data_IF_645040912271
#
_entry.id   IF_645040912271
#
_cell.length_a   1.000
_cell.length_b   1.000
_cell.length_c   1.000
_cell.angle_alpha   90.00
_cell.angle_beta   90.00
_cell.angle_gamma   90.00
#
_symmetry.space_group_name_H-M   'P 1'
#
loop_
_entity.id
_entity.type
_entity.pdbx_description
1 polymer ?
#
# COMPACT_ATOMS: atom_id res chain seq x y z
N UNK A 1 -45.50 -26.68 -8.14
CA UNK A 1 -44.44 -27.37 -7.66
C UNK A 1 -43.13 -26.66 -8.77
N UNK A 2 -42.97 -26.66 -9.71
CA UNK A 2 -41.88 -25.61 -10.11
C UNK A 2 -41.70 -24.35 -10.05
N UNK A 3 -42.77 -23.39 -9.41
CA UNK A 3 -42.60 -21.94 -8.74
C UNK A 3 -42.31 -21.84 -7.96
N UNK A 4 -42.30 -22.78 -6.77
CA UNK A 4 -42.28 -22.82 -5.31
C UNK A 4 -40.10 -23.53 -5.47
N UNK A 5 -39.63 -23.99 -6.51
CA UNK A 5 -38.58 -24.53 -6.67
C UNK A 5 -37.71 -23.33 -7.16
N UNK A 6 -38.04 -22.97 -8.19
CA UNK A 6 -37.61 -21.61 -8.72
C UNK A 6 -37.53 -20.51 -8.07
N UNK A 7 -38.65 -20.09 -7.11
CA UNK A 7 -38.06 -18.76 -5.81
C UNK A 7 -37.17 -19.29 -4.78
N UNK A 8 -37.05 -20.22 -4.38
CA UNK A 8 -36.24 -21.13 -4.08
C UNK A 8 -34.49 -20.81 -4.25
N UNK A 9 -34.78 -21.38 -5.65
CA UNK A 9 -33.00 -20.78 -6.06
C UNK A 9 -32.75 -19.99 -6.42
N UNK A 10 -33.80 -18.47 -6.64
CA UNK A 10 -33.35 -17.46 -6.58
C UNK A 10 -32.75 -16.65 -5.13
N UNK A 11 -33.62 -16.97 -4.20
CA UNK A 11 -33.24 -17.15 -2.92
C UNK A 11 -31.74 -17.21 -2.61
N UNK A 12 -31.84 -18.61 -3.01
CA UNK A 12 -30.27 -19.43 -2.74
C UNK A 12 -29.08 -18.70 -3.41
N UNK A 13 -29.44 -18.35 -4.64
CA UNK A 13 -28.43 -17.41 -5.74
C UNK A 13 -28.20 -16.19 -5.11
N UNK A 14 -28.90 -14.93 -4.70
CA UNK A 14 -28.88 -13.97 -3.97
C UNK A 14 -27.81 -14.50 -2.41
N UNK A 15 -27.94 -15.35 -1.90
CA UNK A 15 -27.41 -15.96 -0.50
C UNK A 15 -25.89 -15.83 -0.75
N UNK A 16 -25.99 -16.64 -1.75
CA UNK A 16 -24.94 -17.33 -2.28
C UNK A 16 -23.70 -15.73 -2.82
N UNK A 17 -24.45 -15.24 -3.60
CA UNK A 17 -23.59 -13.42 -3.69
C UNK A 17 -23.11 -12.88 -2.66
N UNK A 18 -24.16 -12.10 -1.93
CA UNK A 18 -23.95 -11.64 -0.89
C UNK A 18 -23.05 -12.61 0.10
N UNK A 19 -23.03 -13.89 0.52
CA UNK A 19 -21.73 -14.48 0.74
C UNK A 19 -20.24 -14.26 0.30
N UNK A 20 -20.12 -14.11 -1.10
CA UNK A 20 -19.31 -14.07 -2.07
C UNK A 20 -18.98 -12.92 -1.97
N UNK A 21 -19.64 -11.75 -1.65
CA UNK A 21 -19.33 -10.15 -1.52
C UNK A 21 -18.59 -10.08 -0.22
N UNK A 22 -18.84 -10.87 0.84
CA UNK A 22 -18.58 -10.60 2.35
C UNK A 22 -17.03 -11.44 2.93
N UNK A 23 -16.51 -12.26 1.63
CA UNK A 23 -15.52 -13.34 1.74
C UNK A 23 -14.56 -12.52 1.31
N UNK A 24 -14.17 -11.31 1.58
CA UNK A 24 -13.08 -11.19 0.55
C UNK A 24 -12.19 -11.17 1.71
N UNK A 25 -10.93 -11.88 1.19
CA UNK A 25 -9.77 -12.22 2.18
C UNK A 25 -8.73 -11.28 2.16
N UNK A 26 -8.56 -10.36 3.70
CA UNK A 26 -7.35 -9.51 3.05
C UNK A 26 -6.54 -9.72 3.15
N UNK A 27 -5.68 -9.88 1.78
CA UNK A 27 -4.31 -10.22 1.17
C UNK A 27 -3.31 -9.67 1.82
N UNK A 28 -2.60 -10.02 2.44
CA UNK A 28 -1.37 -9.52 3.00
C UNK A 28 -0.85 -8.65 1.71
N UNK A 29 -0.12 -7.32 2.20
CA UNK A 29 0.27 -6.06 1.39
C UNK A 29 1.76 -5.82 1.83
N UNK A 30 2.39 -5.71 0.36
CA UNK A 30 3.88 -5.20 0.48
C UNK A 30 3.70 -3.87 0.87
N UNK A 31 4.77 -3.30 1.62
CA UNK A 31 4.63 -1.84 2.29
C UNK A 31 5.73 -1.19 1.56
N UNK A 32 6.12 -0.20 0.89
CA UNK A 32 7.41 -0.01 0.27
C UNK A 32 7.22 1.62 0.50
N UNK A 33 8.95 1.46 1.13
CA UNK A 33 9.32 2.81 2.22
C UNK A 33 10.38 3.33 1.19
N UNK A 34 10.26 4.23 0.39
CA UNK A 34 11.49 5.31 -0.37
C UNK A 34 12.91 5.43 0.45
N UNK A 35 13.61 5.24 -0.11
CA UNK A 35 14.78 5.81 0.34
C UNK A 35 15.70 5.98 -0.47
N UNK A 36 16.91 6.66 -0.04
CA UNK A 36 18.17 6.73 -1.13
C UNK A 36 18.98 5.68 -1.22
N UNK A 37 20.25 5.15 -1.91
CA UNK A 37 20.63 4.36 -2.15
C UNK A 37 21.36 4.07 -0.82
N UNK A 38 21.84 2.17 -0.45
CA UNK A 38 22.99 2.14 0.64
C UNK A 38 23.69 3.34 0.79
N UNK A 39 24.12 2.92 2.29
CA UNK A 39 25.86 3.57 2.38
C UNK A 39 24.53 5.14 2.85
N UNK A 40 23.87 5.13 2.34
CA UNK A 40 23.26 6.59 3.02
C UNK A 40 22.44 6.59 4.18
N UNK A 41 22.04 7.40 5.13
CA UNK A 41 21.66 7.67 6.32
C UNK A 41 20.05 7.28 6.34
N UNK A 42 19.46 7.74 5.22
CA UNK A 42 18.24 7.44 4.43
C UNK A 42 17.93 5.99 4.28
N UNK A 43 18.90 5.08 3.58
CA UNK A 43 18.78 3.79 3.79
C UNK A 43 18.72 2.77 5.00
N UNK A 44 19.43 3.47 6.43
CA UNK A 44 19.58 2.37 7.67
C UNK A 44 18.68 3.49 8.12
N UNK A 45 17.61 4.54 8.05
CA UNK A 45 16.76 4.84 8.70
C UNK A 45 15.25 3.79 7.83
N UNK A 46 15.31 3.68 6.86
CA UNK A 46 14.40 3.09 6.32
C UNK A 46 14.49 1.61 6.77
N UNK A 47 15.95 0.80 6.53
CA UNK A 47 16.19 -0.57 6.92
C UNK A 47 15.20 -0.89 8.79
N UNK A 48 15.97 0.05 9.25
CA UNK A 48 16.26 0.28 10.47
C UNK A 48 13.82 0.70 11.03
N UNK A 49 13.71 0.97 10.36
CA UNK A 49 11.86 1.68 10.42
C UNK A 49 11.09 0.15 9.97
N UNK A 50 11.47 -1.02 9.07
CA UNK A 50 11.52 -2.05 8.69
C UNK A 50 11.75 -2.96 9.65
N UNK A 51 12.55 -2.68 10.18
CA UNK A 51 12.87 -4.00 11.72
C UNK A 51 11.93 -3.55 12.41
N UNK A 52 11.64 -2.56 13.13
CA UNK A 52 10.69 -1.82 13.82
C UNK A 52 9.21 -2.45 13.50
N UNK A 53 8.47 -1.94 12.75
CA UNK A 53 7.46 -2.30 11.86
C UNK A 53 6.65 -3.44 11.09
N UNK A 54 7.96 -4.23 10.64
CA UNK A 54 7.37 -5.21 9.90
C UNK A 54 6.77 -6.27 10.54
N UNK A 55 7.42 -6.35 12.48
CA UNK A 55 6.86 -7.74 12.92
C UNK A 55 5.11 -7.18 13.83
N UNK A 56 4.73 -6.03 13.94
CA UNK A 56 3.43 -5.20 14.67
C UNK A 56 2.81 -5.05 13.16
N UNK A 57 2.77 -5.29 11.79
CA UNK A 57 2.06 -5.39 10.93
C UNK A 57 1.27 -6.95 10.07
N UNK A 58 1.78 -7.83 11.00
CA UNK A 58 1.03 -9.26 11.36
C UNK A 58 1.21 -9.75 9.66
N UNK A 59 0.47 -9.63 9.12
CA UNK A 59 0.97 -10.94 7.61
C UNK A 59 1.68 -10.20 6.76
N UNK A 60 1.95 -8.63 6.90
CA UNK A 60 1.83 -7.86 5.93
C UNK A 60 3.79 -7.37 5.62
N UNK A 61 4.26 -7.21 4.54
CA UNK A 61 5.47 -7.35 4.76
C UNK A 61 6.10 -6.15 4.47
N UNK A 62 7.60 -5.79 4.21
CA UNK A 62 7.84 -4.35 4.54
C UNK A 62 8.66 -4.48 3.10
N UNK A 63 9.72 -3.49 2.32
CA UNK A 63 10.57 -3.08 1.80
C UNK A 63 10.97 -2.01 1.29
N UNK A 64 12.34 -1.98 1.64
CA UNK A 64 13.18 -0.66 1.36
C UNK A 64 13.68 -0.36 -0.36
N UNK A 65 13.13 0.55 -0.86
CA UNK A 65 13.25 1.20 -2.00
C UNK A 65 14.34 2.02 -1.75
N UNK A 66 15.63 1.53 -2.32
CA UNK A 66 16.86 2.45 -2.43
C UNK A 66 17.50 3.02 -3.30
N UNK A 67 16.37 3.32 -3.98
CA UNK A 67 16.98 4.06 -5.81
C UNK A 67 16.45 5.99 -5.28
N UNK A 68 15.82 6.37 -4.38
CA UNK A 68 15.43 7.82 -4.43
C UNK A 68 16.31 8.92 -3.90
N UNK A 69 15.78 9.86 -3.73
CA UNK A 69 16.31 10.94 -2.56
C UNK A 69 15.09 12.12 -2.93
N UNK A 70 15.16 13.35 -2.38
CA UNK A 70 14.37 14.67 -2.09
C UNK A 70 13.62 14.82 -3.08
N UNK A 71 13.60 15.13 -3.91
CA UNK A 71 12.61 14.93 -5.22
C UNK A 71 12.13 13.99 -6.04
N UNK A 72 12.49 13.47 -5.86
CA UNK A 72 12.64 11.62 -6.65
C UNK A 72 11.41 10.68 -5.99
N UNK A 73 11.38 11.03 -4.18
CA UNK A 73 10.90 10.32 -3.29
C UNK A 73 9.22 10.90 -3.08
N UNK A 74 8.70 11.48 -3.03
CA UNK A 74 7.77 12.32 -3.75
C UNK A 74 6.74 12.32 -5.08
N UNK A 75 7.84 11.81 -6.16
CA UNK A 75 7.26 11.34 -7.49
C UNK A 75 6.85 9.36 -7.32
N UNK A 76 7.71 9.29 -6.51
CA UNK A 76 7.62 7.60 -5.90
C UNK A 76 6.48 7.12 -5.67
N UNK A 77 5.46 8.20 -4.18
CA UNK A 77 4.82 7.78 -3.59
C UNK A 77 3.49 8.69 -4.53
N UNK A 78 3.30 9.11 -5.10
CA UNK A 78 2.24 9.63 -6.03
C UNK A 78 2.12 8.81 -7.36
N UNK A 79 3.04 8.32 -8.08
CA UNK A 79 2.61 7.09 -8.91
C UNK A 79 2.65 6.03 -8.11
N UNK A 80 2.31 5.47 -7.18
CA UNK A 80 1.95 4.06 -6.28
C UNK A 80 2.76 3.43 -6.29
N UNK A 81 4.60 3.64 -6.14
CA UNK A 81 5.86 2.71 -6.90
C UNK A 81 5.81 2.54 -5.14
N UNK A 82 5.87 3.50 -4.10
CA UNK A 82 5.85 3.90 -2.29
C UNK A 82 4.67 4.02 -2.09
N UNK A 83 3.92 3.34 -1.04
CA UNK A 83 3.29 3.82 0.28
C UNK A 83 4.01 5.05 1.20
N UNK A 84 5.16 4.93 1.44
CA UNK A 84 5.64 6.09 2.31
C UNK A 84 7.21 6.19 1.31
N UNK A 85 7.66 7.97 2.07
CA UNK A 85 8.98 7.80 1.54
C UNK A 85 9.33 8.70 2.12
N UNK A 86 11.21 8.94 2.43
CA UNK A 86 11.72 9.51 3.15
C UNK A 86 11.63 10.92 2.02
N UNK A 87 11.50 12.17 2.60
CA UNK A 87 11.99 13.59 1.82
C UNK A 87 12.63 14.09 2.26
N UNK A 88 13.45 15.54 1.66
CA UNK A 88 13.55 16.61 2.00
C UNK A 88 12.69 17.91 2.68
N UNK A 89 12.26 18.88 3.69
CA UNK A 89 11.03 18.84 4.20
C UNK A 89 10.58 20.26 2.83
N UNK A 90 11.28 20.41 2.15
CA UNK A 90 11.41 22.06 1.08
C UNK A 90 10.33 20.66 -0.20
N UNK A 91 11.05 19.78 -0.35
CA UNK A 91 10.34 18.57 -1.47
C UNK A 91 9.60 18.35 -1.26
N UNK A 92 9.00 18.35 -0.43
CA UNK A 92 7.45 17.29 0.58
C UNK A 92 6.47 18.50 0.49
N UNK A 93 6.90 19.47 0.48
CA UNK A 93 6.39 20.87 0.90
C UNK A 93 5.63 21.16 -0.65
N UNK A 94 7.06 21.03 -1.67
CA UNK A 94 6.75 21.79 -2.99
C UNK A 94 5.15 20.70 -3.56
N UNK A 95 5.57 18.86 -3.37
CA UNK A 95 4.93 18.12 -3.31
C UNK A 95 3.15 18.66 -3.01
N UNK A 96 3.08 18.60 -1.54
CA UNK A 96 1.80 19.04 -0.77
C UNK A 96 1.12 20.16 -1.97
N UNK A 97 1.79 20.65 -2.49
CA UNK A 97 1.40 22.26 -2.91
C UNK A 97 1.09 21.97 -4.28
N UNK A 98 1.19 20.87 -5.46
CA UNK A 98 1.18 20.97 -6.68
C UNK A 98 2.16 21.69 -7.62
N UNK A 99 3.56 22.38 -6.77
CA UNK A 99 4.55 22.44 -7.74
C UNK A 99 5.35 22.02 -9.12
N UNK A 100 5.61 22.36 -10.06
CA UNK A 100 5.99 21.94 -11.57
C UNK A 100 7.31 21.01 -10.94
N UNK A 101 8.21 21.31 -9.88
CA UNK A 101 9.50 21.03 -9.87
C UNK A 101 9.65 19.80 -8.78
N UNK A 102 8.75 18.94 -8.63
CA UNK A 102 8.64 17.59 -7.99
C UNK A 102 8.68 16.39 -8.26
#
# INVERSE_FOLDING_TARGET
MLDFIRKRARSAALAASVAALGATAVAAQDIRIGAMREGSSWYVFAATLEQIIEPILGGNSVEVIARGGGVANPMVVQNGKAEIALSNVASAVWASQGADVY
#
